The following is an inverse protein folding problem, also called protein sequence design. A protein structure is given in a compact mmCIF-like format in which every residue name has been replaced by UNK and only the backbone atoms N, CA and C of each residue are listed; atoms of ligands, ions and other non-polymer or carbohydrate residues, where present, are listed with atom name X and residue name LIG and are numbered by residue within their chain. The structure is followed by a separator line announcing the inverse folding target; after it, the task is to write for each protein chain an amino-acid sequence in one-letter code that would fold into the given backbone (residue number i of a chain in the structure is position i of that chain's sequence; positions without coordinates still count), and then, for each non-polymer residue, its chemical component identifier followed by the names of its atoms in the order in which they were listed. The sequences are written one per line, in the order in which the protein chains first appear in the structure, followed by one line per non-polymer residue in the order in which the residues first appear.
data_IF_822456875122
#
_entry.id   IF_822456875122
#
_cell.length_a   1.000
_cell.length_b   1.000
_cell.length_c   1.000
_cell.angle_alpha   90.00
_cell.angle_beta   90.00
_cell.angle_gamma   90.00
#
_symmetry.space_group_name_H-M   'P 1'
#
loop_
_entity.id
_entity.type
_entity.pdbx_description
1 polymer ?
#
# COMPACT_ATOMS: atom_id res chain seq x y z
N UNK A 1 12.26 -32.55 -13.64
CA UNK A 1 13.59 -31.82 -13.42
C UNK A 1 12.32 -30.76 -12.52
N UNK A 2 12.38 -30.72 -11.09
CA UNK A 2 11.71 -29.64 -10.08
C UNK A 2 12.52 -28.69 -9.70
N UNK A 3 12.17 -27.34 -10.09
CA UNK A 3 12.78 -25.99 -10.61
C UNK A 3 12.45 -25.63 -9.05
N UNK A 4 13.42 -25.25 -7.90
CA UNK A 4 13.41 -25.26 -7.33
C UNK A 4 13.32 -23.77 -6.97
N UNK A 5 12.46 -22.94 -7.10
CA UNK A 5 11.54 -21.43 -6.89
C UNK A 5 11.96 -21.24 -5.61
N UNK A 6 13.16 -21.01 -5.00
CA UNK A 6 13.53 -20.67 -3.78
C UNK A 6 13.38 -19.37 -3.75
N UNK A 7 12.24 -18.77 -2.76
CA UNK A 7 12.56 -17.54 -2.17
C UNK A 7 13.95 -16.67 -1.65
N UNK A 8 14.47 -15.95 -2.80
CA UNK A 8 16.04 -15.17 -2.51
C UNK A 8 15.78 -13.75 -1.51
N UNK A 9 16.51 -13.81 0.02
CA UNK A 9 16.66 -12.73 0.27
C UNK A 9 17.70 -11.81 0.39
N UNK A 10 18.01 -10.61 -0.20
CA UNK A 10 19.52 -10.02 -0.14
C UNK A 10 19.11 -8.78 0.88
N UNK A 11 19.98 -8.79 1.80
CA UNK A 11 20.22 -7.54 2.72
C UNK A 11 21.13 -6.24 2.14
N UNK A 12 20.52 -5.37 2.22
CA UNK A 12 20.97 -4.01 1.43
C UNK A 12 21.67 -3.09 2.92
N UNK A 13 22.93 -3.26 3.37
CA UNK A 13 22.81 -2.40 4.59
C UNK A 13 24.16 -1.14 4.17
N UNK A 14 24.04 -0.44 5.25
CA UNK A 14 24.74 0.62 5.26
C UNK A 14 24.54 2.09 5.89
N UNK A 15 25.63 3.21 6.21
CA UNK A 15 25.03 4.32 7.31
C UNK A 15 24.00 4.84 5.97
N UNK A 16 23.49 6.41 6.93
CA UNK A 16 22.38 7.49 5.57
C UNK A 16 23.73 7.86 4.73
N UNK A 17 23.06 7.92 3.93
CA UNK A 17 24.39 8.85 2.42
C UNK A 17 24.83 7.95 1.64
N UNK A 18 24.75 6.48 2.06
CA UNK A 18 25.95 5.38 1.37
C UNK A 18 25.28 4.92 -0.15
N UNK A 19 24.02 5.70 -0.30
CA UNK A 19 23.73 5.33 -2.18
C UNK A 19 22.85 3.99 -2.26
N UNK A 20 22.05 3.71 -1.15
CA UNK A 20 21.27 2.22 -1.08
C UNK A 20 20.22 2.58 -1.60
N UNK A 21 19.43 3.88 -1.51
CA UNK A 21 18.30 4.03 -2.90
C UNK A 21 18.75 4.23 -4.30
N UNK A 22 19.83 5.01 -4.51
CA UNK A 22 20.75 4.78 -6.05
C UNK A 22 20.59 3.25 -6.31
N UNK A 23 21.49 2.69 -5.75
CA UNK A 23 21.66 1.41 -5.87
C UNK A 23 19.98 0.58 -6.36
N UNK A 24 19.68 0.71 -5.63
CA UNK A 24 18.14 0.12 -5.83
C UNK A 24 17.49 0.52 -7.39
N UNK A 25 17.19 1.87 -7.57
CA UNK A 25 16.78 2.16 -8.61
C UNK A 25 17.81 1.84 -9.77
N UNK A 26 19.19 2.04 -9.92
CA UNK A 26 19.81 1.36 -10.65
C UNK A 26 20.05 -0.06 -11.04
N UNK A 27 19.91 -0.74 -9.41
CA UNK A 27 19.16 -2.27 -10.10
C UNK A 27 17.75 -2.52 -11.35
N UNK A 28 16.87 -1.65 -10.32
CA UNK A 28 15.54 -1.65 -11.47
C UNK A 28 15.54 -1.25 -13.09
N UNK A 29 16.41 0.17 -13.48
CA UNK A 29 16.62 0.57 -14.30
C UNK A 29 17.10 -0.69 -14.88
N UNK A 30 18.50 -1.36 -14.45
CA UNK A 30 18.91 -2.33 -15.71
C UNK A 30 18.32 -3.31 -15.64
N UNK A 31 17.17 -3.97 -14.77
CA UNK A 31 16.04 -5.18 -15.12
C UNK A 31 15.04 -4.85 -16.12
N UNK A 32 14.56 -3.54 -16.27
CA UNK A 32 13.67 -2.62 -17.19
C UNK A 32 14.46 -2.73 -18.40
N UNK A 33 15.41 -2.32 -18.74
CA UNK A 33 16.46 -2.34 -20.19
C UNK A 33 16.47 -3.48 -20.21
N UNK A 34 16.67 -4.93 -19.60
CA UNK A 34 17.27 -6.44 -19.76
C UNK A 34 15.89 -6.48 -20.24
N UNK A 35 14.57 -6.80 -19.43
CA UNK A 35 13.58 -7.19 -20.00
C UNK A 35 12.31 -6.14 -19.76
N UNK A 36 11.53 -5.78 -20.85
CA UNK A 36 10.95 -4.42 -20.81
C UNK A 36 9.47 -5.42 -20.16
N UNK A 37 9.06 -6.47 -20.58
CA UNK A 37 8.09 -7.53 -20.67
C UNK A 37 8.41 -8.71 -19.32
N UNK A 38 9.20 -8.46 -18.45
CA UNK A 38 9.59 -9.39 -17.85
C UNK A 38 8.38 -9.74 -16.18
N UNK A 39 9.02 -10.30 -15.42
CA UNK A 39 7.45 -10.49 -14.67
C UNK A 39 7.22 -8.75 -13.96
N UNK A 40 6.53 -8.73 -12.94
CA UNK A 40 5.95 -7.58 -12.23
C UNK A 40 7.21 -7.01 -11.31
N UNK A 41 7.29 -5.76 -11.16
CA UNK A 41 8.49 -5.39 -10.31
C UNK A 41 7.65 -4.42 -9.35
N UNK A 42 7.83 -4.85 -8.19
CA UNK A 42 7.47 -4.08 -6.86
C UNK A 42 8.65 -3.63 -6.59
N UNK A 43 8.23 -2.01 -6.06
CA UNK A 43 9.17 -1.01 -5.22
C UNK A 43 8.42 -0.84 -4.09
N UNK A 44 8.61 -0.88 -2.93
CA UNK A 44 8.17 -0.64 -1.54
C UNK A 44 8.56 0.68 -1.37
N UNK A 45 8.35 1.59 -0.80
CA UNK A 45 8.80 2.80 -0.44
C UNK A 45 7.73 3.79 0.45
N UNK A 46 7.89 4.47 1.58
CA UNK A 46 7.08 4.98 2.11
C UNK A 46 6.15 5.83 1.60
N UNK A 47 5.08 6.42 1.68
CA UNK A 47 3.88 7.32 0.95
C UNK A 47 4.55 8.60 0.24
N UNK A 48 5.25 9.41 1.14
CA UNK A 48 6.19 10.49 0.92
C UNK A 48 6.92 10.46 0.03
N UNK A 49 7.32 9.03 -0.10
CA UNK A 49 9.14 9.09 -1.14
C UNK A 49 7.99 8.45 -2.36
N UNK A 50 7.52 7.78 -2.75
CA UNK A 50 7.25 7.00 -3.74
C UNK A 50 6.87 7.80 -5.31
N UNK A 51 6.89 9.42 -5.50
CA UNK A 51 6.66 10.02 -6.16
C UNK A 51 7.71 10.57 -6.37
N UNK A 52 8.59 10.96 -5.42
CA UNK A 52 10.38 11.26 -6.08
C UNK A 52 10.99 9.90 -6.27
N UNK A 53 10.25 8.87 -6.03
CA UNK A 53 11.45 7.76 -6.49
C UNK A 53 10.81 7.49 -7.95
N UNK A 54 9.67 7.45 -8.39
CA UNK A 54 9.28 7.41 -9.91
C UNK A 54 9.70 8.48 -10.53
N UNK A 55 10.17 9.47 -9.90
CA UNK A 55 11.16 10.81 -10.93
C UNK A 55 12.68 10.49 -10.77
N UNK A 56 13.08 10.18 -9.89
CA UNK A 56 14.49 9.63 -9.86
C UNK A 56 14.44 8.64 -10.67
N UNK A 57 14.00 7.44 -11.16
CA UNK A 57 13.88 6.73 -12.12
C UNK A 57 13.66 7.19 -13.68
N UNK A 58 12.67 8.14 -13.74
CA UNK A 58 12.72 8.93 -14.99
C UNK A 58 13.64 10.11 -15.75
N UNK A 59 14.38 10.16 -14.79
CA UNK A 59 15.45 10.98 -15.07
C UNK A 59 16.42 10.83 -15.66
N UNK A 60 16.93 9.43 -15.99
CA UNK A 60 17.79 9.35 -16.81
C UNK A 60 17.17 8.87 -17.97
N UNK A 61 17.86 8.97 -19.31
CA UNK A 61 17.47 8.92 -20.44
C UNK A 61 17.32 8.18 -21.07
N UNK A 62 18.25 6.75 -20.59
CA UNK A 62 18.35 5.63 -21.03
C UNK A 62 16.93 4.76 -20.41
N UNK A 63 16.09 5.35 -19.89
CA UNK A 63 14.54 5.12 -19.54
C UNK A 63 13.64 5.84 -19.73
N UNK A 64 13.34 5.79 -21.22
CA UNK A 64 11.84 6.55 -21.64
C UNK A 64 10.33 6.49 -21.19
N UNK A 65 10.65 5.24 -19.66
CA UNK A 65 9.12 4.45 -19.82
C UNK A 65 9.27 3.51 -18.55
N UNK A 66 8.04 2.95 -18.45
CA UNK A 66 8.02 1.77 -17.47
C UNK A 66 6.45 1.41 -17.46
N UNK A 67 6.41 -0.23 -17.82
CA UNK A 67 5.22 -0.16 -17.66
C UNK A 67 4.52 -2.07 -16.04
N UNK A 68 5.81 -2.32 -16.80
CA UNK A 68 5.98 -3.54 -15.60
C UNK A 68 5.99 -3.16 -13.76
N UNK A 69 6.92 -2.02 -13.75
CA UNK A 69 7.24 -1.27 -12.34
C UNK A 69 6.15 -1.13 -11.77
N UNK A 70 5.84 -0.91 -10.29
CA UNK A 70 4.79 -0.32 -9.72
C UNK A 70 6.25 0.28 -8.38
N UNK A 71 5.78 1.34 -8.25
CA UNK A 71 6.32 1.91 -7.26
C UNK A 71 5.02 2.46 -6.26
N UNK A 72 4.55 1.22 -4.78
CA UNK A 72 3.57 1.24 -4.66
C UNK A 72 4.11 1.67 -2.54
N UNK A 73 3.46 2.57 -1.77
CA UNK A 73 2.63 2.22 -0.46
C UNK A 73 2.83 1.18 -0.33
N UNK A 74 2.44 1.08 1.23
CA UNK A 74 1.89 -0.35 1.96
C UNK A 74 0.59 0.09 1.75
N UNK A 75 -0.14 0.99 2.03
CA UNK A 75 -1.47 1.39 1.70
C UNK A 75 -1.91 0.93 0.08
N UNK A 76 -1.20 1.28 -0.75
CA UNK A 76 -1.43 1.25 -2.52
C UNK A 76 -1.35 -0.60 -2.48
N UNK A 77 -0.16 -1.14 -1.35
CA UNK A 77 0.02 -2.34 -1.75
C UNK A 77 -1.29 -3.39 -1.43
N UNK A 78 -1.43 -2.63 -0.32
CA UNK A 78 -3.19 -3.63 0.44
C UNK A 78 -4.12 -3.17 -0.42
N UNK A 79 -4.35 -2.17 -0.65
CA UNK A 79 -5.41 -2.04 -2.30
C UNK A 79 -5.02 -2.90 -3.47
N UNK A 80 -3.73 -3.07 -3.48
CA UNK A 80 -3.61 -3.67 -4.98
C UNK A 80 -4.00 -4.96 -4.53
N UNK A 81 -3.68 -5.56 -3.42
CA UNK A 81 -3.94 -6.99 -3.14
C UNK A 81 -5.14 -7.63 -2.63
N UNK A 82 -6.15 -7.00 -2.52
CA UNK A 82 -7.58 -6.24 -2.30
C UNK A 82 -8.24 -6.62 -3.43
N UNK A 83 -8.06 -5.93 -4.21
CA UNK A 83 -8.44 -5.59 -5.90
C UNK A 83 -8.16 -7.05 -6.27
N UNK A 84 -7.05 -7.61 -6.43
CA UNK A 84 -6.71 -8.69 -7.03
C UNK A 84 -7.46 -9.90 -6.39
N UNK A 85 -7.54 -10.21 -5.16
CA UNK A 85 -8.25 -11.13 -4.82
C UNK A 85 -10.30 -11.16 -4.65
N UNK A 86 -10.30 -10.06 -5.57
CA UNK A 86 -11.57 -9.80 -5.59
C UNK A 86 -12.58 -9.13 -4.12
N UNK A 87 -11.70 -8.67 -3.24
CA UNK A 87 -12.22 -8.47 -1.92
C UNK A 87 -12.81 -6.74 -1.89
N UNK A 88 -13.08 -6.58 -1.17
CA UNK A 88 -13.53 -5.26 -0.53
C UNK A 88 -12.22 -4.81 0.03
N UNK A 89 -11.66 -3.37 -0.27
CA UNK A 89 -10.87 -2.95 0.76
C UNK A 89 -11.42 -2.34 1.95
N UNK A 90 -10.80 -2.66 3.20
CA UNK A 90 -11.14 -2.53 4.29
C UNK A 90 -11.38 -1.07 4.64
N UNK A 91 -12.65 -0.46 5.67
CA UNK A 91 -13.02 0.54 5.39
C UNK A 91 -12.04 1.24 6.90
N UNK A 92 -11.02 2.25 6.02
CA UNK A 92 -10.00 2.72 7.43
C UNK A 92 -10.62 3.89 7.86
N UNK A 93 -10.74 3.95 9.02
CA UNK A 93 -10.55 5.09 9.99
C UNK A 93 -9.77 5.72 9.73
N UNK A 94 -10.25 7.18 9.32
CA UNK A 94 -9.56 8.68 9.65
C UNK A 94 -9.18 8.62 10.83
N UNK A 95 -8.12 9.35 11.24
CA UNK A 95 -7.63 10.14 12.23
C UNK A 95 -9.55 10.81 12.71
N UNK A 96 -9.54 12.10 12.39
CA UNK A 96 -10.79 13.04 12.22
C UNK A 96 -11.99 12.17 11.84
N UNK A 97 -11.92 11.14 11.79
CA UNK A 97 -13.37 10.12 11.69
C UNK A 97 -14.13 10.20 13.42
N UNK A 98 -13.80 10.77 13.64
CA UNK A 98 -13.86 10.57 15.73
C UNK A 98 -13.99 8.91 15.64
N UNK A 99 -14.77 8.93 16.76
CA UNK A 99 -14.54 7.38 17.62
C UNK A 99 -16.30 7.08 17.12
N UNK A 100 -16.29 7.46 15.78
CA UNK A 100 -17.78 6.61 15.03
C UNK A 100 -17.92 5.12 15.49
N UNK A 101 -18.52 4.60 16.07
CA UNK A 101 -18.26 3.46 16.13
C UNK A 101 -19.49 2.70 15.07
N UNK A 102 -19.03 2.19 14.04
CA UNK A 102 -19.73 1.80 12.99
C UNK A 102 -20.09 0.33 13.01
N UNK A 103 -21.11 -0.20 13.38
CA UNK A 103 -21.27 -1.36 13.94
C UNK A 103 -22.12 -1.91 12.31
N UNK A 104 -21.77 -3.26 11.75
CA UNK A 104 -22.80 -3.51 11.14
C UNK A 104 -23.57 -4.69 11.84
N UNK A 105 -25.00 -4.26 11.61
CA UNK A 105 -26.20 -5.35 12.11
C UNK A 105 -26.67 -5.58 11.03
N UNK A 106 -27.29 -7.13 10.95
CA UNK A 106 -28.56 -7.28 10.46
C UNK A 106 -29.25 -5.85 10.06
N UNK A 107 -29.41 -5.17 8.83
CA UNK A 107 -30.20 -4.33 8.20
C UNK A 107 -29.84 -3.33 8.34
N UNK A 108 -28.42 -2.95 7.70
CA UNK A 108 -28.20 -1.75 7.72
C UNK A 108 -26.59 -0.89 8.91
N UNK A 109 -26.09 0.04 8.29
CA UNK A 109 -24.72 0.63 8.84
C UNK A 109 -25.82 1.50 10.13
N UNK A 110 -25.67 1.19 11.41
CA UNK A 110 -26.02 2.23 12.18
C UNK A 110 -24.59 2.72 12.15
N UNK A 111 -24.87 4.22 12.14
CA UNK A 111 -23.98 5.30 12.57
C UNK A 111 -24.04 6.03 13.68
N UNK A 112 -23.14 5.89 14.83
CA UNK A 112 -23.37 6.71 16.21
C UNK A 112 -22.62 8.00 16.26
N UNK A 113 -22.80 8.91 15.80
CA UNK A 113 -21.86 10.31 16.56
C UNK A 113 -22.33 10.71 17.93
N UNK A 114 -21.31 10.64 18.52
CA UNK A 114 -21.14 11.33 20.34
C UNK A 114 -21.38 12.52 20.33
N UNK A 115 -22.56 12.81 20.72
CA UNK A 115 -23.31 14.40 21.13
C UNK A 115 -22.49 14.49 22.52
N UNK A 116 -21.81 15.42 22.94
CA UNK A 116 -20.64 15.81 23.87
C UNK A 116 -20.19 15.28 24.90
N UNK A 117 -19.69 13.96 24.07
CA UNK A 117 -18.52 13.21 24.68
C UNK A 117 -19.48 11.73 25.97
N UNK A 118 -20.54 12.13 26.00
CA UNK A 118 -21.02 11.20 26.69
C UNK A 118 -21.62 10.15 26.30
N UNK A 119 -21.52 8.94 25.82
CA UNK A 119 -21.62 7.32 25.46
C UNK A 119 -23.26 7.26 26.49
N UNK A 120 -24.40 6.95 25.78
CA UNK A 120 -25.74 6.66 26.71
C UNK A 120 -26.20 5.42 25.85
N UNK A 121 -25.65 4.20 26.85
CA UNK A 121 -26.64 3.15 26.07
C UNK A 121 -28.15 3.48 26.33
N UNK A 122 -29.26 3.59 25.17
CA UNK A 122 -30.61 3.29 25.09
C UNK A 122 -31.11 1.97 25.08
N UNK A 123 -31.25 1.68 26.13
CA UNK A 123 -31.97 0.17 26.16
C UNK A 123 -33.58 0.75 25.32
N UNK A 124 -34.10 -0.49 24.61
CA UNK A 124 -35.48 -0.14 24.11
C UNK A 124 -36.27 -0.12 25.43
N UNK A 125 -36.98 0.90 25.74
CA UNK A 125 -38.06 0.88 26.16
C UNK A 125 -39.18 0.07 25.86
N UNK A 126 -39.58 -1.14 26.18
CA UNK A 126 -40.79 -2.22 25.93
C UNK A 126 -41.86 -0.76 26.37
N UNK A 127 -42.74 -0.98 25.15
CA UNK A 127 -44.03 -0.32 25.11
C UNK A 127 -44.82 -1.28 25.89
N UNK A 128 -45.25 -1.30 26.86
CA UNK A 128 -46.67 -2.02 27.06
C UNK A 128 -47.93 -1.95 26.40
#
# INVERSE_FOLDING_TARGET
MSENNGVQVRFLLGPAGSGKTYRCLSEIRASLAASPEGPPLLFLAPKQATFQLERQLLVDDALAGYTRLRILSFERLAEFVFERLGQPTPALLSENDGLSFFARQPGGLLVKRPRHGVWRSRHPRQVD
#
